data_IF_087762861799
#
_entry.id   IF_087762861799
#
_cell.length_a   1.000
_cell.length_b   1.000
_cell.length_c   1.000
_cell.angle_alpha   90.00
_cell.angle_beta   90.00
_cell.angle_gamma   90.00
#
_symmetry.space_group_name_H-M   'P 1'
#
loop_
_entity.id
_entity.type
_entity.pdbx_description
1 polymer ?
#
# COMPACT_ATOMS: atom_id res chain seq x y z
N UNK A 1 56.56 -31.55 -32.42
CA UNK A 1 57.02 -31.59 -30.90
C UNK A 1 57.23 -30.38 -30.39
N UNK A 2 56.17 -29.61 -29.41
CA UNK A 2 56.12 -28.06 -29.12
C UNK A 2 56.64 -28.03 -27.99
N UNK A 3 57.40 -26.95 -27.76
CA UNK A 3 58.59 -26.46 -26.92
C UNK A 3 57.79 -26.39 -25.71
N UNK A 4 57.65 -26.89 -24.70
CA UNK A 4 57.00 -26.21 -23.49
C UNK A 4 57.67 -25.23 -22.36
N UNK A 5 59.03 -25.94 -22.77
CA UNK A 5 59.79 -25.44 -21.73
C UNK A 5 60.45 -24.38 -20.99
N UNK A 6 60.01 -23.13 -22.07
CA UNK A 6 60.51 -21.98 -21.44
C UNK A 6 59.65 -21.22 -20.38
N UNK A 7 58.47 -21.29 -20.24
CA UNK A 7 57.44 -21.02 -19.24
C UNK A 7 57.41 -21.43 -17.94
N UNK A 8 58.01 -22.86 -18.02
CA UNK A 8 58.05 -23.77 -16.34
C UNK A 8 59.40 -23.03 -15.53
N UNK A 9 60.42 -22.36 -16.32
CA UNK A 9 61.25 -22.24 -15.74
C UNK A 9 61.23 -20.76 -14.62
N UNK A 10 60.44 -19.52 -15.41
CA UNK A 10 60.34 -18.67 -14.55
C UNK A 10 59.53 -18.85 -13.43
N UNK A 11 58.75 -19.59 -13.83
CA UNK A 11 57.03 -20.29 -12.95
C UNK A 11 57.80 -20.95 -11.88
N UNK A 12 58.62 -21.63 -11.58
CA UNK A 12 59.21 -22.58 -10.65
C UNK A 12 60.03 -21.82 -9.84
N UNK A 13 61.20 -21.13 -10.54
CA UNK A 13 61.49 -19.67 -9.51
C UNK A 13 60.84 -19.09 -9.01
N UNK A 14 60.03 -18.53 -9.32
CA UNK A 14 58.64 -17.66 -8.10
C UNK A 14 58.30 -18.71 -7.10
N UNK A 15 57.56 -19.89 -7.41
CA UNK A 15 56.85 -20.71 -6.93
C UNK A 15 57.57 -21.82 -5.86
N UNK A 16 58.98 -21.95 -6.22
CA UNK A 16 59.58 -22.72 -4.97
C UNK A 16 59.92 -22.45 -4.01
N UNK A 17 60.44 -21.03 -3.99
CA UNK A 17 60.41 -19.71 -2.42
C UNK A 17 59.62 -19.66 -1.72
N UNK A 18 58.48 -19.04 -2.70
CA UNK A 18 57.14 -19.11 -2.29
C UNK A 18 56.77 -20.34 -1.42
N UNK A 19 56.90 -21.34 -1.90
CA UNK A 19 56.56 -22.65 -1.37
C UNK A 19 57.16 -23.00 0.02
N UNK A 20 58.40 -22.79 -0.08
CA UNK A 20 59.78 -23.02 1.05
C UNK A 20 59.26 -22.42 2.17
N UNK A 21 58.76 -21.04 1.89
CA UNK A 21 58.35 -19.66 2.94
C UNK A 21 57.14 -20.49 3.51
N UNK A 22 56.03 -20.96 2.52
CA UNK A 22 54.71 -21.25 3.03
C UNK A 22 54.57 -22.42 3.84
N UNK A 23 55.32 -22.99 3.97
CA UNK A 23 56.38 -24.62 4.60
C UNK A 23 56.91 -24.44 5.88
N UNK A 24 57.47 -22.69 5.74
CA UNK A 24 58.41 -23.03 7.36
C UNK A 24 57.94 -22.52 8.36
N UNK A 25 58.35 -23.01 9.32
CA UNK A 25 58.21 -22.65 10.90
C UNK A 25 57.48 -21.29 11.14
N UNK A 26 57.69 -19.85 10.23
CA UNK A 26 57.43 -18.96 10.68
C UNK A 26 56.44 -18.39 9.60
N UNK A 27 56.66 -19.01 8.34
CA UNK A 27 55.50 -18.18 6.95
C UNK A 27 54.40 -19.20 7.19
N UNK A 28 54.21 -20.66 7.40
CA UNK A 28 52.89 -21.47 7.52
C UNK A 28 52.34 -20.78 8.71
N UNK A 29 52.68 -20.22 9.67
CA UNK A 29 52.03 -19.58 10.78
C UNK A 29 51.35 -18.23 10.30
N UNK A 30 52.34 -17.19 9.55
CA UNK A 30 51.64 -16.15 9.08
C UNK A 30 50.77 -16.56 7.33
N UNK A 31 50.61 -17.53 6.92
CA UNK A 31 49.90 -17.92 5.93
C UNK A 31 48.56 -18.18 6.50
N UNK A 32 48.61 -19.17 7.33
CA UNK A 32 47.45 -19.61 8.41
C UNK A 32 46.55 -18.34 9.12
N UNK A 33 47.26 -17.73 9.72
CA UNK A 33 46.84 -16.14 10.41
C UNK A 33 46.34 -15.39 9.43
N UNK A 34 46.98 -15.45 8.20
CA UNK A 34 46.32 -14.45 6.92
C UNK A 34 45.15 -14.64 6.64
N UNK A 35 45.66 -15.98 6.54
CA UNK A 35 43.63 -17.17 6.06
C UNK A 35 42.73 -16.78 6.68
N UNK A 36 42.89 -16.71 8.22
CA UNK A 36 41.86 -16.79 9.01
C UNK A 36 41.23 -15.29 9.38
N UNK A 37 42.37 -14.26 9.31
CA UNK A 37 42.04 -12.73 8.85
C UNK A 37 41.15 -12.55 8.04
N UNK A 38 41.57 -13.12 6.54
CA UNK A 38 40.50 -12.95 5.14
C UNK A 38 39.55 -13.97 5.42
N UNK A 39 39.27 -15.18 5.89
CA UNK A 39 38.17 -15.88 6.30
C UNK A 39 37.08 -15.00 7.16
N UNK A 40 37.64 -14.23 7.76
CA UNK A 40 36.77 -13.88 9.03
C UNK A 40 36.42 -12.45 8.75
N UNK A 41 37.08 -11.33 8.58
CA UNK A 41 37.36 -10.41 8.35
C UNK A 41 36.98 -9.91 6.89
N UNK A 42 37.89 -10.77 5.81
CA UNK A 42 37.93 -10.04 4.38
C UNK A 42 39.67 -9.93 4.59
N UNK A 43 39.59 -9.90 3.13
CA UNK A 43 41.27 -9.26 2.58
C UNK A 43 40.93 -7.64 2.72
N UNK A 44 42.23 -7.07 3.66
CA UNK A 44 41.87 -5.51 3.67
C UNK A 44 42.69 -5.03 2.76
N UNK A 45 42.24 -5.59 1.12
CA UNK A 45 42.48 -4.40 0.26
C UNK A 45 41.46 -3.80 0.16
N UNK A 46 41.35 -2.27 -0.02
CA UNK A 46 40.39 -1.67 -0.09
C UNK A 46 39.45 -1.40 -1.49
N UNK A 47 38.65 -0.69 -1.89
CA UNK A 47 37.44 -0.80 -2.30
C UNK A 47 37.37 -1.46 -3.76
N UNK A 48 38.06 -2.54 -3.85
CA UNK A 48 37.55 -3.50 -4.86
C UNK A 48 36.27 -3.95 -5.36
N UNK A 49 35.08 -3.14 -4.93
CA UNK A 49 33.91 -3.34 -5.44
C UNK A 49 33.64 -2.40 -6.41
N UNK A 50 34.58 -1.62 -7.03
CA UNK A 50 34.60 -0.91 -8.02
C UNK A 50 35.19 -1.43 -9.70
N UNK A 51 35.44 -2.34 -9.58
CA UNK A 51 35.91 -3.40 -10.99
C UNK A 51 34.24 -3.96 -11.13
N UNK A 52 34.15 -4.00 -12.42
CA UNK A 52 32.48 -4.07 -13.22
C UNK A 52 32.08 -5.29 -13.58
N UNK A 53 33.75 -5.99 -13.48
CA UNK A 53 33.35 -7.35 -14.33
C UNK A 53 33.95 -8.93 -12.90
N UNK A 54 34.63 -7.66 -12.20
CA UNK A 54 35.30 -9.22 -10.93
C UNK A 54 34.56 -8.40 -9.55
N UNK A 55 33.96 -8.07 -9.46
CA UNK A 55 32.93 -7.50 -8.25
C UNK A 55 32.07 -8.71 -7.63
N UNK A 56 31.45 -9.42 -8.56
CA UNK A 56 30.60 -10.57 -7.86
C UNK A 56 31.34 -11.85 -7.43
N UNK A 57 32.55 -12.33 -7.94
CA UNK A 57 33.36 -13.40 -7.47
C UNK A 57 34.57 -13.02 -6.28
N UNK A 58 34.72 -11.86 -6.18
CA UNK A 58 35.72 -11.44 -5.36
C UNK A 58 35.20 -10.84 -3.88
N UNK A 59 33.87 -10.56 -4.01
CA UNK A 59 32.93 -10.24 -2.87
C UNK A 59 32.86 -11.18 -1.70
N UNK A 60 32.65 -12.62 -2.37
CA UNK A 60 32.62 -13.83 -1.61
C UNK A 60 33.97 -14.00 -0.53
N UNK A 61 35.06 -13.72 -1.08
CA UNK A 61 36.28 -13.63 -0.26
C UNK A 61 36.91 -12.32 0.59
N UNK A 62 36.34 -11.29 -0.05
CA UNK A 62 36.40 -9.50 0.65
C UNK A 62 35.25 -9.33 1.12
N UNK A 63 34.46 -10.02 1.36
CA UNK A 63 33.13 -9.51 2.13
C UNK A 63 33.33 -10.62 3.52
N UNK A 64 33.65 -10.52 4.42
CA UNK A 64 33.50 -11.64 5.50
C UNK A 64 32.09 -12.27 6.13
N UNK A 65 32.18 -12.86 6.50
CA UNK A 65 30.74 -13.47 6.92
C UNK A 65 30.33 -12.83 7.56
N UNK A 66 30.41 -11.15 8.39
CA UNK A 66 29.52 -10.48 8.99
C UNK A 66 29.06 -9.67 7.89
N UNK A 67 29.62 -9.74 7.08
CA UNK A 67 29.05 -8.44 5.82
C UNK A 67 27.91 -9.13 5.05
N UNK A 68 27.87 -10.41 4.86
CA UNK A 68 27.08 -11.09 4.01
C UNK A 68 25.59 -11.11 4.97
N UNK A 69 25.99 -11.46 6.50
CA UNK A 69 24.36 -11.48 6.75
C UNK A 69 24.04 -10.15 7.31
N UNK A 70 25.03 -9.14 7.33
CA UNK A 70 23.96 -7.69 7.11
C UNK A 70 23.59 -7.68 6.06
N UNK A 71 24.13 -8.04 4.93
CA UNK A 71 23.37 -7.96 3.57
C UNK A 71 22.00 -8.51 2.99
N UNK A 72 21.86 -9.86 4.42
CA UNK A 72 20.68 -10.81 4.27
C UNK A 72 19.79 -10.20 5.17
N UNK A 73 20.07 -9.44 6.49
CA UNK A 73 19.32 -8.32 6.64
C UNK A 73 18.91 -7.45 6.39
N UNK A 74 19.57 -6.52 5.94
CA UNK A 74 19.23 -5.64 5.13
C UNK A 74 17.90 -5.68 3.82
N UNK A 75 18.23 -7.08 3.64
CA UNK A 75 16.97 -7.72 2.46
C UNK A 75 16.01 -7.89 3.06
N UNK A 76 16.10 -8.85 3.99
CA UNK A 76 14.70 -9.62 5.07
C UNK A 76 14.10 -7.90 5.55
N UNK A 77 14.38 -6.73 6.38
CA UNK A 77 13.98 -6.06 6.55
C UNK A 77 13.12 -5.10 5.62
N UNK A 78 14.09 -4.85 4.38
CA UNK A 78 12.98 -4.40 3.27
C UNK A 78 11.50 -5.48 2.67
N UNK A 79 11.85 -6.81 2.61
CA UNK A 79 10.85 -7.49 1.93
C UNK A 79 10.03 -6.90 3.19
N UNK A 80 9.84 -7.34 4.26
CA UNK A 80 8.61 -7.43 5.35
C UNK A 80 8.43 -5.77 5.34
N UNK A 81 8.84 -4.67 5.10
CA UNK A 81 8.54 -3.22 4.74
C UNK A 81 7.68 -3.46 3.28
N UNK A 82 8.00 -3.79 3.04
CA UNK A 82 7.24 -4.10 1.28
C UNK A 82 5.97 -4.78 1.55
N UNK A 83 5.66 -6.01 2.47
CA UNK A 83 4.36 -6.44 2.49
C UNK A 83 3.45 -5.72 3.67
N UNK A 84 4.62 -5.21 4.52
CA UNK A 84 3.21 -3.98 5.33
C UNK A 84 2.51 -3.25 4.62
N UNK A 85 3.05 -2.71 3.83
CA UNK A 85 2.93 -1.50 2.61
C UNK A 85 1.90 -1.73 2.01
N UNK A 86 2.08 -3.24 1.10
CA UNK A 86 1.17 -3.91 0.35
C UNK A 86 0.06 -4.12 1.27
N UNK A 87 0.12 -4.77 2.53
CA UNK A 87 -1.33 -4.74 3.62
C UNK A 87 -1.80 -3.75 3.83
N UNK A 88 -1.13 -2.52 4.13
CA UNK A 88 -1.93 -1.23 4.58
C UNK A 88 -2.81 -0.48 3.24
N UNK A 89 -1.81 -0.57 2.07
CA UNK A 89 -2.69 -0.85 0.67
C UNK A 89 -4.08 -1.21 0.25
N UNK A 90 -4.04 -2.64 0.52
CA UNK A 90 -5.27 -3.12 0.47
C UNK A 90 -6.20 -2.72 1.50
N UNK A 91 -5.55 -2.48 2.81
CA UNK A 91 -6.27 -2.40 3.68
C UNK A 91 -7.67 -0.74 3.13
N UNK A 92 -6.51 -0.07 2.80
CA UNK A 92 -7.09 1.68 2.63
C UNK A 92 -7.59 1.02 1.56
N UNK A 93 -7.51 0.41 0.09
CA UNK A 93 -8.53 0.20 -0.72
C UNK A 93 -9.67 -0.54 -0.68
N UNK A 94 -9.36 -1.33 0.31
CA UNK A 94 -11.24 -1.90 1.06
C UNK A 94 -11.83 -1.21 1.81
N UNK A 95 -11.35 -0.05 2.84
CA UNK A 95 -12.28 0.89 3.47
C UNK A 95 -12.73 1.81 2.23
N UNK A 96 -12.19 2.44 1.01
CA UNK A 96 -12.16 3.07 0.19
C UNK A 96 -13.83 3.00 -0.90
N UNK A 97 -13.39 1.39 -1.18
CA UNK A 97 -14.86 0.79 -1.82
C UNK A 97 -15.82 0.39 -0.18
N UNK A 98 -15.75 -0.19 0.81
CA UNK A 98 -16.53 0.19 1.76
C UNK A 98 -17.56 1.46 1.89
N UNK A 99 -16.91 2.85 1.75
CA UNK A 99 -17.05 4.00 1.76
C UNK A 99 -17.99 3.99 0.98
N UNK A 100 -17.44 4.07 -0.27
CA UNK A 100 -18.48 3.95 -1.88
C UNK A 100 -19.65 3.70 -1.72
N UNK A 101 -19.44 2.16 -1.26
CA UNK A 101 -20.92 1.32 -1.41
C UNK A 101 -22.13 1.62 -0.68
N UNK A 102 -21.34 2.92 0.76
CA UNK A 102 -22.23 3.31 1.66
C UNK A 102 -23.00 4.55 0.74
N UNK A 103 -22.41 5.35 0.37
CA UNK A 103 -22.45 6.99 -0.38
C UNK A 103 -22.96 6.12 -1.36
N UNK A 104 -23.22 5.27 -2.07
CA UNK A 104 -24.33 4.48 -2.92
C UNK A 104 -25.58 4.28 -2.85
N UNK A 105 -25.68 3.19 -1.58
CA UNK A 105 -26.66 3.23 -0.94
C UNK A 105 -27.44 4.24 -0.38
N UNK A 106 -26.95 5.54 0.14
CA UNK A 106 -27.61 6.72 0.74
C UNK A 106 -27.33 7.12 -1.05
N UNK A 107 -27.13 7.31 -1.75
CA UNK A 107 -27.65 8.15 -2.73
C UNK A 107 -29.18 7.40 -3.08
N UNK A 108 -29.07 5.91 -3.10
CA UNK A 108 -30.42 5.91 -3.33
C UNK A 108 -31.56 5.83 -2.73
N UNK A 109 -31.32 5.83 -1.67
CA UNK A 109 -32.14 6.38 -0.27
C UNK A 109 -32.94 7.42 -0.79
N UNK A 110 -32.34 8.67 -0.67
CA UNK A 110 -32.18 9.53 -0.98
C UNK A 110 -33.00 9.81 -2.31
N UNK A 111 -32.79 9.36 -3.40
CA UNK A 111 -33.93 9.55 -4.78
C UNK A 111 -34.97 8.93 -4.50
N UNK A 112 -35.09 7.53 -3.91
CA UNK A 112 -36.41 7.02 -3.52
C UNK A 112 -37.20 8.15 -2.74
N UNK A 113 -36.43 8.15 -1.67
CA UNK A 113 -37.68 9.49 -0.78
C UNK A 113 -37.62 10.47 -1.70
N UNK A 114 -36.91 11.15 -2.24
CA UNK A 114 -37.47 12.91 -3.17
C UNK A 114 -38.35 12.14 -4.26
N UNK A 115 -38.45 11.08 -4.59
CA UNK A 115 -39.67 10.50 -5.80
C UNK A 115 -40.91 10.05 -4.59
N UNK A 116 -40.93 10.03 -4.05
CA UNK A 116 -41.96 9.52 -3.04
C UNK A 116 -42.35 11.25 -2.64
N UNK A 117 -42.03 12.02 -2.02
CA UNK A 117 -42.24 13.09 -1.90
C UNK A 117 -42.60 13.70 -2.55
N UNK A 118 -42.58 13.59 -3.90
CA UNK A 118 -42.99 14.82 -5.33
C UNK A 118 -44.23 13.57 -5.41
N UNK A 119 -44.51 12.60 -5.12
CA UNK A 119 -46.05 11.82 -5.23
C UNK A 119 -46.91 12.17 -3.99
N UNK A 120 -46.25 12.13 -3.00
CA UNK A 120 -47.17 12.43 -1.84
C UNK A 120 -47.12 14.00 -1.98
N UNK A 121 -46.64 15.10 -2.56
CA UNK A 121 -46.79 16.53 -2.84
C UNK A 121 -47.95 16.47 -3.64
N UNK A 122 -47.45 15.90 -5.48
CA UNK A 122 -48.88 15.65 -6.29
C UNK A 122 -50.10 15.17 -5.80
N UNK A 123 -50.27 14.15 -4.86
CA UNK A 123 -51.76 13.43 -4.11
C UNK A 123 -52.14 14.70 -3.19
N UNK A 124 -51.41 15.47 -2.95
CA UNK A 124 -52.19 16.31 -1.83
C UNK A 124 -52.60 17.71 -2.61
N UNK A 125 -51.68 18.32 -3.91
CA UNK A 125 -52.20 19.29 -4.50
C UNK A 125 -53.44 18.83 -5.39
N UNK A 126 -53.51 17.35 -5.78
CA UNK A 126 -54.96 17.27 -6.02
C UNK A 126 -56.39 17.11 -5.21
N UNK A 127 -55.81 16.74 -4.00
CA UNK A 127 -56.73 16.56 -2.92
C UNK A 127 -57.04 17.90 -2.51
N UNK A 128 -56.30 19.23 -2.56
CA UNK A 128 -56.67 20.27 -2.89
C UNK A 128 -57.71 21.24 -3.40
N UNK A 129 -56.79 20.77 -4.86
CA UNK A 129 -58.02 21.29 -5.83
C UNK A 129 -59.69 20.61 -6.00
N UNK A 130 -59.71 19.50 -5.62
CA UNK A 130 -61.27 18.62 -5.65
C UNK A 130 -61.77 19.86 -3.90
N UNK A 131 -61.31 19.59 -2.92
CA UNK A 131 -62.09 20.72 -1.80
C UNK A 131 -62.45 21.87 -2.46
N UNK A 132 -61.22 22.40 -2.94
CA UNK A 132 -61.19 24.00 -3.72
C UNK A 132 -62.76 24.10 -4.91
N UNK A 133 -63.03 23.07 -5.53
CA UNK A 133 -64.21 22.74 -6.46
C UNK A 133 -65.41 22.63 -5.46
N UNK A 134 -65.34 21.89 -4.47
CA UNK A 134 -66.18 21.10 -3.74
C UNK A 134 -66.94 22.44 -3.06
N UNK A 135 -65.91 23.63 -2.64
CA UNK A 135 -66.30 24.69 -1.85
C UNK A 135 -66.99 25.89 -2.79
N UNK A 136 -66.65 25.98 -4.01
CA UNK A 136 -66.70 26.80 -5.16
C UNK A 136 -68.28 26.13 -5.75
N UNK A 137 -68.57 24.76 -5.25
CA UNK A 137 -69.98 23.97 -6.24
C UNK A 137 -70.84 24.77 -5.08
N UNK A 138 -70.53 25.16 -3.70
CA UNK A 138 -71.84 25.09 -2.92
C UNK A 138 -71.71 26.47 -1.99
N UNK A 139 -72.10 27.75 -2.87
CA UNK A 139 -72.01 28.94 -2.28
C UNK A 139 -72.99 29.19 -1.15
N UNK A 140 -72.65 29.07 -0.17
CA UNK A 140 -73.36 28.87 0.75
C UNK A 140 -72.84 30.27 1.60
N UNK A 141 -72.94 31.43 0.93
CA UNK A 141 -72.83 32.50 1.71
C UNK A 141 -71.49 33.70 1.18
N UNK A 142 -71.95 34.29 0.24
CA UNK A 142 -71.06 35.75 0.09
C UNK A 142 -70.28 36.70 0.95
N UNK A 143 -69.16 36.66 1.72
CA UNK A 143 -68.71 37.41 2.37
C UNK A 143 -67.09 37.15 3.54
N UNK A 144 -66.38 37.78 3.40
CA UNK A 144 -65.27 37.59 3.84
C UNK A 144 -64.55 36.70 3.12
N UNK A 145 -63.27 36.86 2.31
CA UNK A 145 -62.29 36.14 2.43
C UNK A 145 -61.65 34.79 2.88
N UNK A 146 -62.42 33.32 3.26
CA UNK A 146 -62.16 32.45 3.85
C UNK A 146 -61.15 31.43 3.04
N UNK A 147 -59.69 31.81 4.14
CA UNK A 147 -58.36 30.77 3.67
C UNK A 147 -58.91 29.37 3.57
N UNK A 148 -58.50 28.80 2.24
CA UNK A 148 -58.84 27.65 1.87
C UNK A 148 -58.19 26.49 2.84
N UNK A 149 -58.20 26.37 4.46
CA UNK A 149 -57.94 25.32 5.27
C UNK A 149 -58.24 23.86 5.14
N UNK A 150 -57.35 23.08 5.14
CA UNK A 150 -57.63 21.49 4.63
C UNK A 150 -58.19 20.94 5.97
N UNK A 151 -59.15 20.13 5.31
CA UNK A 151 -60.09 19.29 6.26
C UNK A 151 -59.79 18.72 7.23
N UNK A 152 -58.66 18.25 7.46
CA UNK A 152 -58.02 17.66 8.40
C UNK A 152 -57.43 18.49 9.50
N UNK A 153 -56.96 19.40 8.92
CA UNK A 153 -56.69 20.77 9.83
C UNK A 153 -57.93 21.69 10.40
N UNK A 154 -59.25 21.91 10.24
CA UNK A 154 -60.07 22.10 10.27
C UNK A 154 -60.77 21.26 11.70
N UNK A 155 -61.04 20.00 10.88
CA UNK A 155 -61.35 18.78 12.16
C UNK A 155 -59.97 18.84 13.39
N UNK A 156 -59.03 19.09 13.14
CA UNK A 156 -57.91 19.16 14.36
C UNK A 156 -58.41 20.30 15.65
N UNK A 157 -58.18 21.65 14.75
CA UNK A 157 -58.72 22.83 15.39
C UNK A 157 -60.30 22.87 15.69
N UNK A 158 -60.95 22.39 15.64
CA UNK A 158 -62.29 22.14 15.96
C UNK A 158 -62.13 21.38 17.25
N UNK A 159 -61.79 20.43 17.10
CA UNK A 159 -61.28 19.46 18.58
C UNK A 159 -60.66 20.04 19.47
N UNK A 160 -59.59 21.33 19.33
CA UNK A 160 -59.45 22.26 20.52
C UNK A 160 -59.84 23.17 20.89
N UNK A 161 -60.90 24.01 20.07
CA UNK A 161 -62.00 24.97 20.68
C UNK A 161 -63.19 24.74 21.72
N UNK A 162 -63.09 23.46 21.81
CA UNK A 162 -64.68 23.14 22.11
C UNK A 162 -64.10 22.70 24.01
#
# INVERSE_FOLDING_TARGET
MIALAPFLAPLLAVLGPIWTFATSRVGLPLVVAGGIVVAYEGVPIGPLRYIPYAGPALAGLVDGRVDREYAKGQLNERLVWQEQQRKALAAETAKAAADQAELDAISQNYFDKRVLDKVAIAALEDALRAEKEKTDANPKGAGACRVAVPGRVSTQLDAVGR
#
